data_IF_078901771326
#
_entry.id   IF_078901771326
#
_cell.length_a   1.000
_cell.length_b   1.000
_cell.length_c   1.000
_cell.angle_alpha   90.00
_cell.angle_beta   90.00
_cell.angle_gamma   90.00
#
_symmetry.space_group_name_H-M   'P 1'
#
loop_
_entity.id
_entity.type
_entity.pdbx_description
1 polymer ?
#
# COMPACT_ATOMS: atom_id res chain seq x y z
N UNK A 1 2.37 -18.49 16.43
CA UNK A 1 3.09 -17.21 16.25
C UNK A 1 1.67 -16.81 15.07
N UNK A 2 0.56 -16.06 15.90
CA UNK A 2 -0.88 -15.37 15.25
C UNK A 2 -0.24 -13.97 14.31
N UNK A 3 -0.49 -14.12 12.87
CA UNK A 3 -0.74 -12.91 12.57
C UNK A 3 -1.33 -12.32 12.53
N UNK A 4 -1.49 -10.63 12.45
CA UNK A 4 -2.48 -10.25 12.46
C UNK A 4 -2.61 -8.62 11.66
N UNK A 5 -3.46 -9.25 10.84
CA UNK A 5 -3.59 -7.68 9.74
C UNK A 5 -4.10 -6.49 10.19
N UNK A 6 -3.01 -5.67 10.23
CA UNK A 6 -3.76 -3.59 10.69
C UNK A 6 -4.18 -3.51 8.98
N UNK A 7 -5.57 -3.18 9.27
CA UNK A 7 -5.83 -2.48 7.86
C UNK A 7 -5.70 -0.34 8.32
N UNK A 8 -5.61 0.20 7.17
CA UNK A 8 -5.55 1.48 6.78
C UNK A 8 -5.58 2.36 8.29
N UNK A 9 -7.20 2.43 8.87
CA UNK A 9 -7.94 3.00 9.54
C UNK A 9 -6.98 2.70 11.26
N UNK A 10 -7.14 1.56 11.47
CA UNK A 10 -6.39 1.05 12.46
C UNK A 10 -4.46 1.51 12.42
N UNK A 11 -3.98 1.38 11.60
CA UNK A 11 -2.75 1.91 11.19
C UNK A 11 -2.47 3.41 11.83
N UNK A 12 -3.45 4.19 11.12
CA UNK A 12 -3.20 5.50 10.82
C UNK A 12 -3.92 5.72 12.94
N UNK A 13 -4.71 5.36 13.51
CA UNK A 13 -4.99 5.03 14.47
C UNK A 13 -3.66 5.10 15.78
N UNK A 14 -2.95 3.87 15.21
CA UNK A 14 -1.70 4.08 16.09
C UNK A 14 -0.66 4.90 15.81
N UNK A 15 -0.24 5.44 14.50
CA UNK A 15 0.52 6.14 13.90
C UNK A 15 0.41 7.52 14.91
N UNK A 16 -1.03 7.85 14.66
CA UNK A 16 -1.37 9.19 15.43
C UNK A 16 -1.07 9.29 17.43
N UNK A 17 -1.07 8.03 17.54
CA UNK A 17 -1.09 8.19 19.26
C UNK A 17 0.27 7.70 19.29
N UNK A 18 1.24 7.09 18.97
CA UNK A 18 2.37 6.49 19.44
C UNK A 18 3.75 7.45 18.99
N UNK A 19 5.07 7.58 19.69
CA UNK A 19 5.50 7.95 19.29
C UNK A 19 6.90 6.65 18.87
N UNK A 20 8.37 6.73 18.58
CA UNK A 20 9.31 5.70 18.30
C UNK A 20 9.29 4.65 19.75
N UNK A 21 9.62 5.42 20.42
CA UNK A 21 9.78 4.62 21.58
C UNK A 21 8.20 3.20 21.94
N UNK A 22 7.42 4.27 22.00
CA UNK A 22 6.23 3.67 22.01
C UNK A 22 5.52 2.50 21.05
N UNK A 23 5.92 2.82 19.67
CA UNK A 23 5.82 1.88 18.39
C UNK A 23 6.37 0.52 19.15
N UNK A 24 7.96 0.77 19.03
CA UNK A 24 8.91 -0.56 19.40
C UNK A 24 8.53 -1.42 20.74
N UNK A 25 8.01 -0.64 21.94
CA UNK A 25 7.79 -1.01 23.25
C UNK A 25 6.71 -1.98 22.76
N UNK A 26 5.42 -1.50 21.79
CA UNK A 26 4.07 -2.64 21.67
C UNK A 26 4.29 -3.36 20.88
N UNK A 27 5.15 -3.25 19.72
CA UNK A 27 5.95 -4.60 18.43
C UNK A 27 6.43 -5.42 19.43
N UNK A 28 7.31 -4.91 20.49
CA UNK A 28 8.16 -5.93 21.63
C UNK A 28 6.92 -7.10 22.75
N UNK A 29 6.13 -6.00 23.24
CA UNK A 29 4.68 -6.36 23.46
C UNK A 29 4.07 -7.56 22.88
N UNK A 30 3.79 -7.23 21.78
CA UNK A 30 2.90 -8.15 20.47
C UNK A 30 3.52 -9.31 20.45
N UNK A 31 4.63 -9.43 20.58
CA UNK A 31 6.18 -10.48 20.08
C UNK A 31 5.87 -11.64 20.93
N UNK A 32 5.93 -11.10 22.14
CA UNK A 32 5.94 -11.60 23.51
C UNK A 32 4.44 -12.51 23.44
N UNK A 33 3.74 -11.89 23.39
CA UNK A 33 2.14 -12.29 23.49
C UNK A 33 2.01 -13.86 22.20
N UNK A 34 2.92 -13.47 21.49
CA UNK A 34 3.04 -14.37 20.66
C UNK A 34 2.56 -13.80 18.69
N UNK A 35 1.77 -12.44 19.22
CA UNK A 35 1.14 -12.12 17.76
C UNK A 35 2.56 -11.14 17.03
N UNK A 36 1.90 -11.24 15.98
CA UNK A 36 2.88 -10.36 14.41
C UNK A 36 1.86 -9.21 13.78
N UNK A 37 2.48 -8.25 13.71
CA UNK A 37 1.80 -7.04 13.27
C UNK A 37 1.93 -7.24 12.14
N UNK A 38 1.14 -6.96 10.93
CA UNK A 38 1.22 -7.07 9.38
C UNK A 38 0.31 -6.42 9.06
N UNK A 39 1.45 -5.39 7.78
CA UNK A 39 0.35 -3.95 6.91
C UNK A 39 0.65 -4.87 5.24
N UNK A 40 -0.52 -4.29 4.43
CA UNK A 40 0.07 -4.86 3.38
C UNK A 40 0.52 -3.84 2.22
N UNK A 41 0.74 -3.90 1.54
CA UNK A 41 1.80 -3.06 -0.17
C UNK A 41 0.54 -1.61 0.16
N UNK A 42 -0.50 -2.07 0.63
CA UNK A 42 -1.55 -0.89 0.00
C UNK A 42 -2.04 0.02 1.05
N UNK A 43 -2.09 -0.61 2.47
CA UNK A 43 -1.94 0.28 3.92
C UNK A 43 -0.32 1.31 3.33
N UNK A 44 1.00 0.46 2.97
CA UNK A 44 1.78 1.45 2.81
C UNK A 44 1.18 2.88 2.04
N UNK A 45 0.90 1.88 1.05
CA UNK A 45 0.75 3.08 -0.24
C UNK A 45 -0.71 4.67 0.26
N UNK A 46 -1.12 4.02 1.22
CA UNK A 46 -1.69 5.08 1.65
C UNK A 46 -0.91 6.14 2.46
N UNK A 47 -0.16 5.53 3.30
CA UNK A 47 0.51 6.53 4.35
C UNK A 47 1.66 7.17 3.56
N UNK A 48 2.20 6.70 2.11
CA UNK A 48 2.67 7.56 1.18
C UNK A 48 1.70 9.04 0.94
N UNK A 49 0.56 9.15 0.93
CA UNK A 49 -0.48 9.91 0.52
C UNK A 49 -1.09 11.08 1.34
N UNK A 50 -0.02 10.72 2.63
CA UNK A 50 -0.37 12.13 3.60
C UNK A 50 0.87 13.30 3.11
N UNK A 51 -0.41 14.23 3.01
CA UNK A 51 -0.01 15.55 2.04
C UNK A 51 1.31 16.41 2.22
N UNK A 52 1.81 16.05 3.70
CA UNK A 52 2.83 16.73 4.13
C UNK A 52 3.83 16.11 4.06
N UNK A 53 4.79 16.23 3.69
CA UNK A 53 5.99 15.06 3.58
C UNK A 53 6.97 14.85 4.85
N UNK A 54 6.69 16.26 6.14
CA UNK A 54 7.10 15.67 7.27
C UNK A 54 6.51 14.92 7.89
N UNK A 55 5.20 14.73 8.04
CA UNK A 55 3.98 13.79 8.88
C UNK A 55 4.24 12.36 7.80
N UNK A 56 4.44 12.51 6.99
CA UNK A 56 4.60 11.21 5.90
C UNK A 56 5.47 10.42 6.41
N UNK A 57 6.93 10.95 6.82
CA UNK A 57 7.93 10.64 6.59
C UNK A 57 7.86 9.80 8.37
N UNK A 58 7.62 10.99 9.33
CA UNK A 58 7.39 10.32 10.68
C UNK A 58 6.33 9.25 10.66
N UNK A 59 5.29 9.26 9.80
CA UNK A 59 4.75 8.14 9.78
C UNK A 59 5.19 6.76 9.46
N UNK A 60 6.21 7.21 8.28
CA UNK A 60 6.71 5.66 7.84
C UNK A 60 7.56 5.28 8.81
N UNK A 61 8.71 6.22 9.25
CA UNK A 61 9.34 5.86 10.43
C UNK A 61 8.72 5.04 11.49
N UNK A 62 7.90 5.58 11.88
CA UNK A 62 6.68 4.84 13.35
C UNK A 62 6.43 3.73 12.95
N UNK A 63 5.95 3.63 11.45
CA UNK A 63 5.22 2.18 10.73
C UNK A 63 6.56 1.01 11.31
N UNK A 64 7.91 1.86 10.37
CA UNK A 64 8.95 0.77 10.65
C UNK A 64 9.30 0.09 12.12
N UNK A 65 9.00 0.70 13.30
CA UNK A 65 9.20 -0.15 14.41
C UNK A 65 7.87 -0.52 15.11
N UNK A 66 6.77 -0.93 14.35
CA UNK A 66 5.25 -1.01 14.74
C UNK A 66 5.31 -2.59 14.30
N UNK A 67 5.21 -2.33 12.85
CA UNK A 67 4.66 -3.18 12.14
C UNK A 67 5.84 -4.86 11.07
N UNK A 68 5.96 -5.63 10.87
CA UNK A 68 6.88 -6.78 10.43
C UNK A 68 7.12 -5.83 9.42
N UNK A 69 8.60 -6.34 9.17
CA UNK A 69 9.60 -6.60 7.98
C UNK A 69 8.76 -6.96 6.90
N UNK A 70 7.75 -8.19 6.97
CA UNK A 70 6.99 -8.34 5.58
C UNK A 70 6.02 -7.81 5.46
N UNK A 71 5.50 -7.38 4.03
CA UNK A 71 4.32 -6.80 3.58
C UNK A 71 3.40 -7.72 2.96
N UNK A 72 2.17 -7.67 3.48
CA UNK A 72 1.04 -8.75 2.72
C UNK A 72 1.35 -8.28 1.12
N UNK A 73 0.90 -9.24 0.27
CA UNK A 73 0.59 -9.11 -1.37
C UNK A 73 -0.61 -8.37 -1.11
N UNK A 74 -0.61 -7.11 -1.98
CA UNK A 74 -1.59 -6.40 -2.51
C UNK A 74 -3.14 -7.51 -3.33
N UNK A 75 -4.10 -6.99 -3.30
CA UNK A 75 -5.25 -7.71 -4.02
C UNK A 75 -4.49 -7.64 -5.56
N UNK A 76 -4.38 -6.63 -5.81
CA UNK A 76 -3.32 -6.63 -7.43
C UNK A 76 -1.94 -7.40 -7.76
N UNK A 77 -1.58 -8.24 -6.90
CA UNK A 77 -0.24 -9.07 -6.84
C UNK A 77 -1.04 -10.26 -6.78
N UNK A 78 -2.11 -9.86 -6.25
CA UNK A 78 -2.79 -11.86 -6.26
C UNK A 78 -3.60 -12.23 -7.48
N UNK A 79 -3.63 -11.18 -8.20
CA UNK A 79 -4.75 -11.27 -9.54
C UNK A 79 -3.50 -11.82 -10.46
N UNK A 80 -2.46 -10.31 -10.52
CA UNK A 80 -1.20 -10.96 -11.45
C UNK A 80 -1.32 -12.79 -10.85
N UNK A 81 -0.59 -12.91 -10.07
CA UNK A 81 -0.06 -14.46 -9.65
C UNK A 81 -1.18 -15.36 -10.49
N UNK A 82 -2.58 -15.26 -10.00
CA UNK A 82 -3.28 -16.01 -10.39
C UNK A 82 -3.63 -16.12 -12.02
N UNK A 83 -3.39 -14.99 -13.11
CA UNK A 83 -3.22 -14.60 -14.10
C UNK A 83 -1.73 -15.05 -14.38
N UNK A 84 -1.17 -15.55 -14.11
CA UNK A 84 0.42 -15.88 -14.28
C UNK A 84 0.38 -17.34 -14.27
N UNK A 85 -0.70 -17.95 -13.42
CA UNK A 85 -0.43 -19.45 -13.30
C UNK A 85 -1.26 -20.03 -14.29
N UNK A 86 -2.24 -19.07 -15.56
CA UNK A 86 -3.20 -19.80 -16.36
C UNK A 86 -4.48 -19.85 -15.79
N UNK A 87 -4.93 -18.69 -14.65
CA UNK A 87 -6.12 -18.77 -14.44
C UNK A 87 -6.66 -20.06 -13.82
N UNK A 88 -6.27 -20.41 -12.74
CA UNK A 88 -6.50 -22.10 -12.49
C UNK A 88 -7.57 -21.26 -11.22
N UNK A 89 -8.75 -22.54 -11.12
CA UNK A 89 -9.74 -22.84 -10.74
C UNK A 89 -9.33 -22.07 -9.03
N UNK A 90 -8.39 -22.50 -8.49
CA UNK A 90 -7.95 -22.56 -7.22
C UNK A 90 -6.33 -21.75 -6.99
N UNK A 91 -6.24 -20.34 -6.59
CA UNK A 91 -4.75 -19.91 -6.30
C UNK A 91 -4.11 -20.62 -5.38
N UNK A 92 -3.03 -21.06 -5.79
CA UNK A 92 -1.97 -21.64 -5.02
C UNK A 92 -0.89 -20.63 -4.88
N UNK A 93 -0.62 -19.83 -3.56
CA UNK A 93 -0.07 -18.59 -3.32
C UNK A 93 1.18 -19.57 -2.65
N UNK A 94 2.47 -19.32 -3.29
CA UNK A 94 3.17 -19.50 -3.00
C UNK A 94 4.18 -18.99 -1.33
N UNK A 95 3.74 -17.33 -1.38
CA UNK A 95 3.62 -16.64 -0.47
C UNK A 95 2.95 -15.99 0.24
N UNK A 96 2.40 -15.41 1.29
CA UNK A 96 1.02 -14.32 1.34
C UNK A 96 2.18 -13.15 1.35
N UNK A 97 3.47 -13.12 1.21
CA UNK A 97 4.18 -11.66 0.80
C UNK A 97 4.37 -11.46 -0.35
N UNK A 98 4.72 -9.70 -0.07
CA UNK A 98 5.00 -9.54 -2.10
C UNK A 98 6.33 -9.68 -1.70
N UNK A 99 6.42 -9.71 -3.12
CA UNK A 99 8.05 -10.11 -3.72
C UNK A 99 8.43 -9.04 -4.58
N UNK A 100 7.58 -7.84 -4.88
CA UNK A 100 7.63 -6.56 -5.50
C UNK A 100 8.87 -5.53 -4.70
N UNK A 101 9.47 -4.15 -5.38
CA UNK A 101 10.53 -3.67 -5.02
C UNK A 101 10.21 -2.78 -3.74
N UNK A 102 9.04 -2.70 -3.93
CA UNK A 102 8.34 -1.99 -2.45
C UNK A 102 8.59 -2.91 -1.23
N UNK A 103 8.02 -3.82 -0.79
CA UNK A 103 8.96 -4.94 -0.11
C UNK A 103 10.14 -4.88 0.30
N UNK A 104 10.68 -5.00 -0.97
CA UNK A 104 12.28 -4.59 -0.32
C UNK A 104 12.83 -3.56 0.20
N UNK A 105 12.38 -2.56 -0.07
CA UNK A 105 12.62 -1.17 0.29
C UNK A 105 11.84 -0.81 2.00
N UNK A 106 11.05 -1.77 1.88
CA UNK A 106 10.10 -2.04 3.29
C UNK A 106 11.10 -2.34 4.34
N UNK A 107 11.23 -3.75 3.64
CA UNK A 107 11.81 -4.58 4.60
C UNK A 107 13.42 -3.68 5.04
N UNK A 108 14.02 -2.88 3.83
CA UNK A 108 15.33 -2.18 4.19
C UNK A 108 15.11 -1.07 5.55
N UNK A 109 13.91 -0.42 5.08
CA UNK A 109 13.05 0.66 6.29
C UNK A 109 13.35 0.24 7.96
N UNK A 110 12.81 -1.37 7.72
CA UNK A 110 12.25 -1.91 8.70
C UNK A 110 13.63 -2.12 10.07
N UNK A 111 14.83 -2.30 9.22
CA UNK A 111 15.76 -2.63 9.23
C UNK A 111 17.47 -1.34 9.91
N UNK A 112 17.05 -0.70 8.87
CA UNK A 112 18.11 0.74 8.21
C UNK A 112 17.10 1.54 9.16
N UNK A 113 17.31 2.38 10.08
CA UNK A 113 16.30 3.42 10.68
C UNK A 113 16.47 5.01 10.18
N UNK A 114 17.99 4.98 9.64
CA UNK A 114 18.34 5.95 8.73
C UNK A 114 18.09 6.05 7.32
N UNK A 115 17.31 4.91 7.24
CA UNK A 115 16.76 4.77 5.66
C UNK A 115 15.54 5.69 5.46
N UNK A 116 15.45 6.77 4.20
CA UNK A 116 14.41 7.29 4.43
C UNK A 116 14.03 6.17 2.89
N UNK A 117 12.55 6.52 2.91
CA UNK A 117 11.50 5.84 1.52
C UNK A 117 11.77 7.14 0.63
N UNK A 118 12.77 7.22 -0.38
CA UNK A 118 12.81 7.87 -1.46
C UNK A 118 11.98 7.35 -2.43
N UNK A 119 10.93 7.94 -2.83
CA UNK A 119 9.87 7.76 -3.53
C UNK A 119 10.40 9.18 -4.61
N UNK A 120 11.09 8.77 -5.51
CA UNK A 120 11.72 9.83 -6.56
C UNK A 120 10.40 10.17 -7.02
N UNK A 121 10.32 11.20 -6.89
CA UNK A 121 9.80 12.28 -8.39
C UNK A 121 7.75 12.32 -8.43
N UNK A 122 7.74 12.98 -9.00
CA UNK A 122 6.61 13.09 -9.90
C UNK A 122 5.73 11.68 -10.42
N UNK A 123 6.45 10.20 -10.63
CA UNK A 123 5.85 9.68 -10.78
C UNK A 123 5.05 9.02 -10.17
N UNK A 124 5.53 8.85 -8.79
CA UNK A 124 4.20 8.55 -7.74
C UNK A 124 2.71 9.07 -7.50
N UNK A 125 3.12 10.29 -7.08
CA UNK A 125 2.18 11.23 -7.46
C UNK A 125 1.25 10.86 -8.71
N UNK A 126 1.65 10.84 -9.90
CA UNK A 126 1.07 10.85 -10.89
C UNK A 126 0.29 10.21 -11.44
N UNK A 127 1.00 8.95 -10.79
CA UNK A 127 0.85 7.27 -11.01
C UNK A 127 -0.40 7.22 -9.91
N UNK A 128 -0.39 7.69 -8.93
CA UNK A 128 -1.49 7.31 -7.76
C UNK A 128 -2.65 8.30 -8.44
N UNK A 129 -2.25 9.55 -9.11
CA UNK A 129 -3.45 10.60 -10.01
C UNK A 129 -3.87 9.93 -11.13
N UNK A 130 -3.65 9.35 -11.79
CA UNK A 130 -4.41 8.20 -12.70
C UNK A 130 -5.19 7.11 -12.17
N UNK A 131 -4.12 5.92 -11.52
CA UNK A 131 -5.34 5.16 -10.34
C UNK A 131 -6.53 6.21 -10.15
N UNK A 132 -6.51 7.13 -9.18
CA UNK A 132 -7.62 7.59 -9.14
C UNK A 132 -8.76 7.74 -10.12
N UNK A 133 -7.97 8.53 -10.94
CA UNK A 133 -8.88 9.26 -12.43
C UNK A 133 -9.62 7.95 -12.83
N UNK A 134 -8.74 6.73 -12.99
CA UNK A 134 -9.62 5.40 -13.75
C UNK A 134 -10.55 4.88 -12.80
N UNK A 135 -10.27 5.00 -11.65
CA UNK A 135 -11.47 4.61 -10.74
C UNK A 135 -12.57 5.69 -10.82
N UNK A 136 -12.27 6.57 -10.80
CA UNK A 136 -13.32 7.56 -10.55
C UNK A 136 -14.63 7.43 -12.54
N UNK A 137 -13.50 6.76 -13.19
CA UNK A 137 -14.28 6.74 -14.52
C UNK A 137 -14.80 5.54 -14.73
N UNK A 138 -14.01 4.07 -13.94
CA UNK A 138 -14.88 3.42 -13.59
C UNK A 138 -16.27 3.23 -13.24
N UNK A 139 -16.00 4.10 -11.93
CA UNK A 139 -17.54 4.27 -10.86
C UNK A 139 -18.57 5.01 -11.56
N UNK A 140 -18.47 5.97 -12.71
CA UNK A 140 -19.37 6.37 -14.00
C UNK A 140 -19.92 5.18 -14.65
N UNK A 141 -19.22 5.02 -15.32
CA UNK A 141 -19.50 3.74 -16.20
C UNK A 141 -20.12 2.67 -14.99
N UNK A 142 -20.04 2.15 -14.12
CA UNK A 142 -20.70 1.16 -13.33
C UNK A 142 -22.32 2.06 -12.89
N UNK A 143 -22.11 3.37 -12.60
CA UNK A 143 -23.42 3.70 -12.18
C UNK A 143 -24.48 4.30 -13.22
N UNK A 144 -24.08 4.73 -14.65
CA UNK A 144 -24.75 5.80 -15.68
C UNK A 144 -24.79 4.63 -17.19
N UNK A 145 -25.79 4.70 -17.08
CA UNK A 145 -26.50 3.76 -18.16
C UNK A 145 -26.32 4.58 -19.01
N UNK A 146 -25.90 5.97 -19.80
CA UNK A 146 -25.60 6.73 -20.94
C UNK A 146 -24.25 7.41 -20.94
N UNK A 147 -23.68 6.73 -20.30
CA UNK A 147 -21.91 7.35 -20.33
C UNK A 147 -21.06 7.34 -21.27
N UNK A 148 -22.00 6.97 -22.28
CA UNK A 148 -21.19 7.25 -24.07
C UNK A 148 -20.87 9.45 -24.35
N UNK A 149 -21.50 10.07 -23.73
CA UNK A 149 -20.72 11.45 -23.74
C UNK A 149 -19.56 11.86 -22.87
N UNK A 150 -19.54 11.67 -21.65
CA UNK A 150 -18.88 11.52 -21.06
C UNK A 150 -17.42 11.02 -21.22
N UNK A 151 -17.76 9.80 -21.99
CA UNK A 151 -16.46 8.92 -22.01
C UNK A 151 -15.20 9.45 -23.20
N UNK A 152 -15.85 10.14 -24.12
CA UNK A 152 -15.17 10.77 -25.10
C UNK A 152 -14.29 11.78 -24.76
N UNK A 153 -14.57 12.90 -23.86
CA UNK A 153 -13.66 13.94 -23.39
C UNK A 153 -12.71 13.65 -22.59
N UNK A 154 -13.05 12.27 -21.48
CA UNK A 154 -11.99 11.87 -20.69
C UNK A 154 -11.09 10.86 -21.35
N UNK A 155 -11.58 10.22 -22.43
CA UNK A 155 -10.45 9.43 -23.03
C UNK A 155 -9.20 10.24 -24.12
N UNK A 156 -9.94 11.19 -24.58
CA UNK A 156 -9.03 12.45 -25.05
C UNK A 156 -8.05 12.91 -23.58
N UNK A 157 -8.29 12.95 -22.80
CA UNK A 157 -7.25 13.29 -21.65
C UNK A 157 -6.35 11.95 -21.18
N UNK A 158 -6.99 10.84 -20.92
CA UNK A 158 -5.99 9.98 -20.29
C UNK A 158 -4.91 9.39 -21.48
N UNK A 159 -5.28 9.59 -22.74
CA UNK A 159 -4.75 9.48 -23.79
C UNK A 159 -3.32 10.31 -24.22
N UNK A 160 -3.29 11.37 -23.81
CA UNK A 160 -2.17 12.48 -23.45
C UNK A 160 -1.20 11.76 -22.52
N UNK A 161 -2.11 11.30 -21.65
CA UNK A 161 -1.09 10.98 -20.15
C UNK A 161 -0.29 9.68 -20.68
N UNK A 162 -0.76 8.52 -20.92
CA UNK A 162 -0.01 7.27 -21.82
C UNK A 162 1.18 7.42 -23.07
N UNK A 163 1.39 8.62 -23.69
CA UNK A 163 2.09 9.04 -23.89
C UNK A 163 3.26 9.81 -24.17
#
# INVERSE_FOLDING_TARGET
MIRVYIETSAANYFLNIMNGMGAEATRKLQLTKGREWYISTTVLWEIFQIRNYKDMDACMYLASYLFSENLLKSAAEIIIDYIKQGEPDYLLLESPFTNSSIGEHWKKSCHDKSYTFHLEGDGFTNGTKLVKDISRYLSILITDDNADEILREDLAAIKVFIN
#
